data_IF_625969970105
#
_entry.id   IF_625969970105
#
_cell.length_a   1.000
_cell.length_b   1.000
_cell.length_c   1.000
_cell.angle_alpha   90.00
_cell.angle_beta   90.00
_cell.angle_gamma   90.00
#
_symmetry.space_group_name_H-M   'P 1'
#
loop_
_entity.id
_entity.type
_entity.pdbx_description
1 polymer ?
#
# COMPACT_ATOMS: atom_id res chain seq x y z
N UNK A 1 24.76 -29.16 3.48
CA UNK A 1 23.92 -27.95 4.75
C UNK A 1 23.41 -26.77 3.79
N UNK A 2 22.29 -26.49 4.28
CA UNK A 2 21.68 -25.83 3.75
C UNK A 2 21.96 -24.20 4.12
N UNK A 3 22.14 -23.07 3.29
CA UNK A 3 22.49 -21.84 3.11
C UNK A 3 20.88 -21.33 4.27
N UNK A 4 21.55 -20.30 5.37
CA UNK A 4 20.72 -19.74 6.01
C UNK A 4 20.04 -18.61 5.61
N UNK A 5 19.04 -18.44 5.67
CA UNK A 5 18.39 -17.41 5.11
C UNK A 5 18.05 -16.78 5.76
N UNK A 6 17.69 -15.00 6.26
CA UNK A 6 17.76 -14.84 7.21
C UNK A 6 17.61 -13.07 6.86
N UNK A 7 16.88 -12.18 7.28
CA UNK A 7 16.95 -10.71 7.23
C UNK A 7 17.02 -9.85 8.42
N UNK A 8 17.69 -9.01 9.14
CA UNK A 8 17.44 -8.54 10.38
C UNK A 8 18.15 -7.18 10.25
N UNK A 9 18.04 -6.03 10.09
CA UNK A 9 18.06 -5.02 10.83
C UNK A 9 18.15 -4.16 11.90
N UNK A 10 19.74 -3.54 12.04
CA UNK A 10 20.40 -2.92 13.57
C UNK A 10 19.48 -1.99 13.54
N UNK A 11 18.59 -1.24 14.73
CA UNK A 11 17.62 0.04 14.68
C UNK A 11 18.81 1.13 14.43
N UNK A 12 19.05 2.06 13.46
CA UNK A 12 19.71 3.19 13.40
C UNK A 12 21.04 2.80 12.77
N UNK A 13 21.33 2.08 12.25
CA UNK A 13 22.41 1.49 11.54
C UNK A 13 22.96 2.04 10.27
N UNK A 14 23.73 2.90 10.19
CA UNK A 14 24.03 3.39 8.70
C UNK A 14 24.67 2.21 7.93
N UNK A 15 24.92 1.46 8.20
CA UNK A 15 25.17 0.04 7.61
C UNK A 15 23.98 -1.14 7.71
N UNK A 16 22.93 -0.76 8.12
CA UNK A 16 22.25 -1.95 7.86
C UNK A 16 21.25 -1.66 6.28
N UNK A 17 21.43 -2.63 5.77
CA UNK A 17 20.83 -3.27 4.68
C UNK A 17 20.23 -4.23 4.02
N UNK A 18 19.78 -4.72 5.27
CA UNK A 18 18.91 -6.07 4.79
C UNK A 18 17.60 -5.88 4.18
N UNK A 19 17.00 -4.67 4.42
CA UNK A 19 15.79 -4.46 3.64
C UNK A 19 15.85 -3.17 3.10
N UNK A 20 15.22 -3.04 2.01
CA UNK A 20 14.57 -2.20 1.00
C UNK A 20 13.57 -1.62 0.64
N UNK A 21 13.24 -0.54 0.27
CA UNK A 21 11.96 0.10 -0.41
C UNK A 21 11.96 -0.25 -1.62
N UNK A 22 10.16 -0.76 -1.68
CA UNK A 22 10.03 -1.46 -2.62
C UNK A 22 9.00 -2.88 -3.09
N UNK A 23 8.29 -3.38 -3.76
CA UNK A 23 7.40 -4.53 -3.91
C UNK A 23 8.49 -5.44 -4.85
N UNK A 24 8.22 -6.63 -4.21
CA UNK A 24 9.28 -7.48 -5.59
C UNK A 24 8.44 -8.13 -6.64
N UNK A 25 9.27 -8.11 -7.54
CA UNK A 25 8.59 -8.81 -8.73
C UNK A 25 8.14 -10.19 -8.51
N UNK A 26 7.29 -11.28 -9.58
CA UNK A 26 6.74 -12.29 -9.16
C UNK A 26 7.57 -13.71 -9.07
N UNK A 27 8.79 -13.30 -9.24
CA UNK A 27 10.02 -14.07 -9.21
C UNK A 27 11.25 -13.76 -8.18
N UNK A 28 10.67 -12.82 -6.87
CA UNK A 28 11.23 -11.94 -6.02
C UNK A 28 12.53 -11.33 -5.99
N UNK A 29 12.34 -10.92 -7.34
CA UNK A 29 13.90 -9.68 -7.54
C UNK A 29 13.58 -8.25 -7.25
N UNK A 30 14.22 -7.56 -7.44
CA UNK A 30 14.43 -6.59 -6.78
C UNK A 30 15.46 -5.77 -7.93
N UNK A 31 15.98 -4.16 -8.06
CA UNK A 31 16.67 -3.35 -8.22
C UNK A 31 16.16 -2.12 -7.84
N UNK A 32 17.99 -1.19 -8.15
CA UNK A 32 17.98 0.10 -7.41
C UNK A 32 17.09 1.06 -7.75
N UNK A 33 16.40 0.85 -9.09
CA UNK A 33 15.56 2.02 -9.62
C UNK A 33 14.01 1.63 -8.99
N UNK A 34 13.80 0.45 -8.62
CA UNK A 34 12.66 -0.08 -7.34
C UNK A 34 12.54 0.81 -6.25
N UNK A 35 13.91 0.71 -5.45
CA UNK A 35 14.10 1.39 -4.29
C UNK A 35 13.82 2.66 -4.46
N UNK A 36 14.34 3.39 -5.33
CA UNK A 36 14.21 5.01 -5.59
C UNK A 36 12.79 5.53 -6.09
N UNK A 37 12.32 4.47 -6.34
CA UNK A 37 10.94 5.20 -7.12
C UNK A 37 9.73 4.35 -5.56
N UNK A 38 10.21 3.40 -4.84
CA UNK A 38 9.01 2.94 -3.64
C UNK A 38 9.81 3.26 -2.21
N UNK A 39 11.00 4.48 -1.95
CA UNK A 39 11.50 5.06 -1.05
C UNK A 39 10.62 6.37 -0.42
N UNK A 40 9.23 6.05 -0.66
CA UNK A 40 8.49 6.96 -0.15
C UNK A 40 6.94 5.99 1.01
N UNK A 41 6.34 7.17 1.86
CA UNK A 41 5.01 6.85 1.99
C UNK A 41 3.91 7.32 1.22
N UNK A 42 2.95 6.55 1.31
CA UNK A 42 1.71 7.15 0.62
C UNK A 42 0.72 7.44 1.77
N UNK A 43 0.16 8.35 1.76
CA UNK A 43 -0.76 9.06 2.28
C UNK A 43 -1.87 9.04 2.08
N UNK A 44 -2.81 8.64 3.13
CA UNK A 44 -4.61 9.08 2.55
C UNK A 44 -5.07 9.89 4.08
N UNK A 45 -6.17 10.53 3.82
CA UNK A 45 -6.60 11.40 4.90
C UNK A 45 -8.46 10.81 4.62
N UNK A 46 -8.54 10.61 5.98
CA UNK A 46 -10.10 9.41 5.94
C UNK A 46 -11.51 11.38 5.61
N UNK A 47 -11.07 12.07 5.65
CA UNK A 47 -11.54 13.10 5.45
C UNK A 47 -11.76 12.98 3.50
N UNK A 48 -10.85 13.13 2.86
CA UNK A 48 -10.98 12.65 1.50
C UNK A 48 -11.58 11.49 0.84
N UNK A 49 -11.23 10.58 1.52
CA UNK A 49 -12.04 9.66 0.79
C UNK A 49 -13.56 9.76 1.45
N UNK A 50 -14.43 10.31 2.57
CA UNK A 50 -15.74 10.69 2.93
C UNK A 50 -16.11 11.71 1.63
N UNK A 51 -15.24 12.70 1.37
CA UNK A 51 -15.94 13.67 0.05
C UNK A 51 -15.99 12.87 -1.34
N UNK A 52 -14.69 11.96 -1.09
CA UNK A 52 -14.73 11.07 -2.57
C UNK A 52 -16.36 9.49 -2.60
N UNK A 53 -16.47 9.25 -1.61
CA UNK A 53 -17.80 8.53 -1.54
C UNK A 53 -19.10 9.50 -1.66
N UNK A 54 -19.30 10.59 -0.71
CA UNK A 54 -20.02 11.92 -1.38
C UNK A 54 -20.63 12.02 -2.32
N UNK A 55 -19.25 12.57 -3.30
CA UNK A 55 -19.17 12.68 -4.67
C UNK A 55 -19.40 11.89 -5.85
N UNK A 56 -19.09 10.72 -5.26
CA UNK A 56 -19.04 9.44 -6.24
C UNK A 56 -20.70 9.35 -5.93
N UNK A 57 -21.74 8.95 -4.81
CA UNK A 57 -22.97 8.62 -4.32
C UNK A 57 -24.12 9.36 -5.19
N UNK A 58 -23.64 10.70 -5.28
CA UNK A 58 -23.81 12.15 -6.03
C UNK A 58 -24.28 12.08 -7.28
N UNK A 59 -22.89 11.49 -7.83
CA UNK A 59 -22.89 11.16 -9.29
C UNK A 59 -24.06 10.13 -9.66
N UNK A 60 -23.94 9.09 -8.87
CA UNK A 60 -24.90 7.94 -9.28
C UNK A 60 -26.23 8.49 -8.95
N UNK A 61 -26.59 8.83 -7.86
CA UNK A 61 -27.97 9.32 -7.32
C UNK A 61 -28.62 10.08 -8.95
N UNK A 62 -27.82 11.34 -9.87
CA UNK A 62 -27.68 11.83 -11.07
C UNK A 62 -27.85 11.19 -12.71
N UNK A 63 -27.42 9.80 -11.95
CA UNK A 63 -27.47 9.07 -13.17
C UNK A 63 -26.01 9.80 -14.07
N UNK A 64 -25.00 10.34 -13.63
CA UNK A 64 -23.74 10.57 -14.31
C UNK A 64 -22.56 9.67 -13.80
N UNK A 65 -21.67 10.20 -14.69
CA UNK A 65 -20.13 9.35 -14.12
C UNK A 65 -19.60 10.68 -12.90
N UNK A 66 -18.69 10.27 -12.27
CA UNK A 66 -18.01 11.15 -11.36
C UNK A 66 -16.81 11.72 -12.46
N UNK A 67 -17.04 12.86 -12.03
CA UNK A 67 -15.90 13.76 -12.81
C UNK A 67 -14.40 13.68 -11.87
N UNK A 68 -13.36 13.21 -12.86
CA UNK A 68 -12.36 12.85 -11.94
C UNK A 68 -11.52 14.45 -11.54
N UNK A 69 -12.32 15.61 -11.56
CA UNK A 69 -11.54 16.99 -11.25
C UNK A 69 -12.15 16.66 -9.88
N UNK A 70 -13.18 15.97 -9.54
CA UNK A 70 -13.70 16.11 -7.92
C UNK A 70 -13.33 14.31 -7.38
N UNK A 71 -12.40 13.88 -7.70
CA UNK A 71 -11.40 12.95 -7.02
C UNK A 71 -10.41 13.41 -6.50
N UNK A 72 -9.62 12.94 -5.11
CA UNK A 72 -9.10 14.05 -4.18
C UNK A 72 -7.88 13.08 -4.79
N UNK A 73 -6.31 13.60 -4.87
CA UNK A 73 -5.33 13.89 -4.77
C UNK A 73 -4.63 12.48 -4.44
N UNK A 74 -5.08 12.71 -3.10
CA UNK A 74 -4.56 11.78 -2.16
C UNK A 74 -5.11 9.76 -2.89
N UNK A 75 -6.37 9.65 -3.11
CA UNK A 75 -6.98 8.51 -3.90
C UNK A 75 -6.21 8.01 -5.22
N UNK A 76 -6.02 9.61 -6.32
CA UNK A 76 -5.57 9.01 -7.48
C UNK A 76 -3.92 8.56 -7.39
N UNK A 77 -3.16 9.19 -6.19
CA UNK A 77 -1.28 8.65 -5.92
C UNK A 77 -1.82 7.27 -5.02
N UNK A 78 -2.58 6.74 -4.73
CA UNK A 78 -2.65 5.95 -3.84
C UNK A 78 -2.38 4.42 -4.82
N UNK A 79 -1.47 3.48 -4.02
CA UNK A 79 -0.61 2.50 -4.99
C UNK A 79 -1.48 1.11 -4.68
N UNK A 80 -2.78 1.00 -5.00
CA UNK A 80 -3.18 -0.06 -5.63
C UNK A 80 -3.44 0.10 -7.14
N UNK A 81 -3.79 -1.72 -7.22
CA UNK A 81 -4.09 -2.35 -8.06
C UNK A 81 -4.80 -2.10 -9.04
N UNK A 82 -4.32 -1.35 -10.46
CA UNK A 82 -4.95 -1.21 -11.43
C UNK A 82 -5.41 0.10 -11.62
N UNK A 83 -4.80 0.90 -10.46
CA UNK A 83 -4.96 2.56 -10.58
C UNK A 83 -4.96 3.37 -12.06
N UNK A 84 -5.74 4.08 -12.79
CA UNK A 84 -5.38 4.06 -13.95
C UNK A 84 -4.73 5.49 -14.18
N UNK A 85 -5.11 6.37 -12.65
CA UNK A 85 -4.02 8.07 -12.56
C UNK A 85 -2.68 7.14 -12.26
N UNK A 86 -2.15 6.20 -11.71
CA UNK A 86 -0.97 6.43 -11.54
C UNK A 86 0.20 6.72 -12.34
N UNK A 87 0.20 6.70 -13.90
CA UNK A 87 1.16 7.30 -14.53
C UNK A 87 0.87 8.91 -14.84
N UNK A 88 -0.32 9.41 -14.19
CA UNK A 88 0.08 10.67 -14.20
C UNK A 88 0.56 11.89 -13.31
N UNK A 89 1.14 10.87 -11.97
CA UNK A 89 2.50 11.22 -11.06
C UNK A 89 3.13 10.72 -10.67
N UNK A 90 3.54 9.49 -11.61
CA UNK A 90 4.76 8.59 -11.42
C UNK A 90 5.04 7.97 -12.34
N UNK A 91 6.55 8.02 -13.09
CA UNK A 91 7.22 7.55 -13.86
C UNK A 91 7.60 6.41 -13.83
N UNK A 92 6.94 5.14 -12.97
CA UNK A 92 6.82 3.87 -13.03
C UNK A 92 5.46 3.32 -13.45
N UNK A 93 5.45 1.85 -13.58
CA UNK A 93 4.29 1.01 -13.73
C UNK A 93 4.05 0.37 -12.00
N UNK A 94 2.98 0.06 -12.19
CA UNK A 94 2.22 -0.48 -10.62
C UNK A 94 2.57 -1.75 -11.02
N UNK A 95 3.02 -3.26 -10.06
CA UNK A 95 2.63 -4.16 -10.17
C UNK A 95 1.90 -5.02 -10.07
N UNK A 96 1.16 -5.61 -11.09
CA UNK A 96 0.11 -6.17 -11.63
C UNK A 96 0.17 -7.61 -11.06
N UNK A 97 0.05 -8.11 -10.20
CA UNK A 97 -0.02 -9.37 -9.53
C UNK A 97 -1.16 -9.55 -8.95
N UNK A 98 -1.75 -10.56 -8.64
CA UNK A 98 -2.81 -11.31 -7.71
C UNK A 98 -2.69 -10.50 -5.97
N UNK A 99 -2.22 -10.17 -5.73
CA UNK A 99 -1.54 -9.92 -3.67
C UNK A 99 -2.02 -8.00 -3.65
N UNK A 100 -1.74 -7.58 -5.33
CA UNK A 100 -1.85 -6.08 -5.04
C UNK A 100 -0.83 -5.74 -4.52
N UNK A 101 -1.31 -4.20 -4.21
CA UNK A 101 -0.37 -3.37 -3.10
C UNK A 101 -1.21 -3.01 -1.74
N UNK A 102 -1.78 -1.32 -1.79
CA UNK A 102 -2.47 -1.18 -0.99
C UNK A 102 -4.06 -1.44 -1.22
N UNK A 103 -4.84 -2.23 0.08
CA UNK A 103 -5.64 -2.49 0.27
C UNK A 103 -7.05 -1.54 0.14
N UNK A 104 -7.96 -1.95 -0.53
CA UNK A 104 -9.07 -0.93 -1.16
C UNK A 104 -10.39 -1.36 -1.19
N UNK A 105 -11.40 -1.07 -0.66
CA UNK A 105 -12.37 -0.90 -1.15
C UNK A 105 -13.25 -1.50 -2.78
N UNK A 106 -13.72 -1.86 -2.99
CA UNK A 106 -13.85 -2.61 -4.73
C UNK A 106 -15.45 -2.40 -4.62
N UNK A 107 -15.75 -1.25 -5.23
CA UNK A 107 -17.29 -0.81 -5.46
C UNK A 107 -18.13 -1.29 -6.29
N UNK A 108 -17.53 -2.07 -7.35
CA UNK A 108 -18.04 -2.48 -8.53
C UNK A 108 -17.48 -4.57 -9.09
N UNK A 109 -16.84 -4.85 -7.70
CA UNK A 109 -15.83 -6.01 -7.53
C UNK A 109 -15.30 -6.58 -8.86
N UNK A 110 -14.34 -5.29 -9.44
CA UNK A 110 -13.99 -6.34 -10.27
C UNK A 110 -12.41 -6.47 -10.10
N UNK A 111 -12.02 -6.27 -8.85
CA UNK A 111 -10.56 -6.22 -8.60
C UNK A 111 -9.62 -5.24 -8.89
N UNK A 112 -9.95 -4.39 -9.64
CA UNK A 112 -9.21 -3.35 -10.21
C UNK A 112 -9.95 -2.26 -9.35
N UNK A 113 -8.49 -1.27 -9.16
CA UNK A 113 -8.69 0.30 -8.01
C UNK A 113 -8.60 1.17 -9.53
N UNK A 114 -10.27 1.81 -9.22
CA UNK A 114 -10.43 2.77 -9.99
C UNK A 114 -11.34 4.18 -9.21
N UNK A 115 -10.60 5.08 -8.66
CA UNK A 115 -11.30 5.63 -7.94
C UNK A 115 -12.77 6.29 -8.42
N UNK A 116 -12.91 6.30 -9.74
CA UNK A 116 -13.84 6.91 -10.70
C UNK A 116 -15.17 6.03 -10.29
N UNK A 117 -14.79 4.58 -10.71
CA UNK A 117 -15.92 3.74 -10.17
C UNK A 117 -16.07 3.36 -8.63
N UNK A 118 -16.18 4.52 -8.01
CA UNK A 118 -16.60 4.68 -6.24
C UNK A 118 -15.51 4.10 -6.00
N UNK A 119 -14.28 2.98 -5.96
CA UNK A 119 -13.05 2.79 -5.28
C UNK A 119 -12.76 3.42 -4.03
N UNK A 120 -12.21 3.51 -2.96
CA UNK A 120 -11.57 3.80 -2.03
C UNK A 120 -10.35 3.15 -1.21
N UNK A 121 -9.30 3.68 -0.66
CA UNK A 121 -8.32 3.20 0.01
C UNK A 121 -9.27 2.97 1.29
N UNK A 122 -8.85 1.44 1.81
CA UNK A 122 -9.63 1.15 2.71
C UNK A 122 -8.33 0.37 3.84
N UNK A 123 -9.01 -0.49 4.52
CA UNK A 123 -7.69 -1.29 5.68
C UNK A 123 -8.47 -2.47 5.58
N UNK A 124 -7.81 -3.36 5.22
CA UNK A 124 -8.15 -4.95 5.29
C UNK A 124 -7.85 -5.98 6.43
N UNK A 125 -8.88 -6.31 7.21
CA UNK A 125 -8.96 -6.46 8.32
C UNK A 125 -9.74 -7.74 8.17
N UNK A 126 -8.76 -9.23 8.92
CA UNK A 126 -9.33 -10.54 8.51
C UNK A 126 -10.97 -11.14 8.40
N UNK A 127 -11.85 -11.43 8.00
CA UNK A 127 -12.76 -11.54 9.02
C UNK A 127 -13.57 -10.21 8.86
N UNK A 128 -13.17 -9.06 8.86
CA UNK A 128 -14.41 -7.87 8.96
C UNK A 128 -14.20 -7.23 7.53
N UNK A 129 -15.74 -6.93 6.81
CA UNK A 129 -15.57 -6.65 5.92
C UNK A 129 -14.86 -4.59 6.03
N UNK A 130 -15.04 -4.30 4.84
CA UNK A 130 -13.58 -3.06 4.62
C UNK A 130 -14.19 -1.95 4.42
N UNK A 131 -15.90 -1.46 4.52
CA UNK A 131 -17.07 -1.02 4.56
C UNK A 131 -17.33 0.26 5.27
N UNK A 132 -16.95 0.01 6.57
CA UNK A 132 -17.41 1.77 7.31
C UNK A 132 -16.61 1.87 8.17
N UNK A 133 -15.91 1.55 8.16
CA UNK A 133 -14.89 2.23 9.24
C UNK A 133 -13.28 2.72 8.55
N UNK A 134 -13.20 3.94 8.37
CA UNK A 134 -12.35 4.22 7.62
C UNK A 134 -11.40 5.20 8.62
N UNK A 135 -9.78 4.71 8.94
CA UNK A 135 -9.62 5.84 9.86
C UNK A 135 -9.14 7.24 9.66
N UNK A 136 -8.73 7.93 10.36
CA UNK A 136 -8.87 9.30 9.79
C UNK A 136 -7.94 9.54 9.06
N UNK A 137 -6.51 8.72 9.30
CA UNK A 137 -5.15 8.93 8.28
C UNK A 137 -4.85 7.43 7.71
N UNK A 138 -4.78 6.93 6.79
CA UNK A 138 -4.10 5.82 6.76
C UNK A 138 -2.45 6.64 5.80
N UNK A 139 -1.46 5.46 6.29
CA UNK A 139 -0.18 5.58 5.69
C UNK A 139 0.21 4.41 5.51
N UNK A 140 0.51 4.38 3.93
CA UNK A 140 0.91 2.48 3.00
C UNK A 140 2.02 2.92 3.15
N UNK A 141 3.26 1.51 2.72
CA UNK A 141 4.69 1.61 2.36
C UNK A 141 4.54 0.24 1.82
N UNK A 142 5.51 -0.47 1.52
CA UNK A 142 6.55 -1.43 1.29
C UNK A 142 7.68 -1.95 1.29
N UNK A 143 7.83 -2.99 1.57
CA UNK A 143 9.30 -3.43 1.37
C UNK A 143 9.79 -5.04 1.67
N UNK A 144 11.17 -5.06 1.45
CA UNK A 144 11.57 -6.36 1.10
C UNK A 144 12.71 -6.79 1.36
N UNK A 145 13.30 -7.82 1.56
CA UNK A 145 14.59 -8.16 2.01
C UNK A 145 15.69 -8.49 0.67
N UNK A 146 15.37 -8.49 -0.60
CA UNK A 146 16.33 -9.37 -1.82
C UNK A 146 16.44 -7.98 -2.51
N UNK A 147 16.93 -6.68 -2.36
CA UNK A 147 17.63 -5.48 -2.87
C UNK A 147 19.64 -5.57 -2.96
N UNK A 148 19.88 -6.35 -2.04
CA UNK A 148 21.35 -6.70 -1.90
C UNK A 148 21.66 -8.22 -0.72
N UNK A 149 22.89 -7.82 -0.59
CA UNK A 149 23.85 -9.39 0.32
C UNK A 149 23.36 -8.52 1.67
N UNK A 150 22.66 -9.27 2.56
CA UNK A 150 22.39 -9.02 3.87
C UNK A 150 23.82 -8.86 5.08
N UNK A 151 23.92 -7.21 5.01
CA UNK A 151 25.69 -7.37 5.65
C UNK A 151 25.36 -7.24 7.39
N UNK A 152 24.11 -7.13 7.88
CA UNK A 152 23.91 -7.41 9.25
C UNK A 152 23.73 -8.68 9.38
N UNK A 153 23.03 -9.52 8.59
CA UNK A 153 23.24 -11.06 9.21
C UNK A 153 23.88 -12.01 8.52
N UNK A 154 24.40 -11.64 7.27
CA UNK A 154 25.39 -12.44 6.33
C UNK A 154 24.85 -13.29 5.55
N UNK A 155 23.54 -13.20 5.92
CA UNK A 155 22.28 -14.46 5.22
C UNK A 155 22.32 -14.13 4.00
N UNK A 156 21.29 -15.24 3.28
CA UNK A 156 20.58 -14.89 1.95
C UNK A 156 19.28 -14.29 1.65
N UNK A 157 19.00 -13.55 1.27
CA UNK A 157 17.44 -13.15 1.08
C UNK A 157 16.62 -14.23 1.15
N UNK A 158 15.66 -14.19 2.22
CA UNK A 158 14.21 -14.85 2.19
C UNK A 158 13.26 -14.92 0.92
N UNK A 159 13.30 -13.23 0.54
CA UNK A 159 12.19 -13.28 -0.95
C UNK A 159 10.91 -12.80 -0.37
N UNK A 160 11.30 -11.85 0.86
CA UNK A 160 9.73 -11.53 1.72
C UNK A 160 9.94 -9.90 1.02
N UNK A 161 8.09 -9.96 0.36
CA UNK A 161 7.74 -8.55 0.24
C UNK A 161 7.06 -8.36 1.34
N UNK A 162 6.98 -6.92 2.26
CA UNK A 162 6.05 -6.59 3.66
C UNK A 162 5.52 -5.67 2.76
N UNK A 163 4.25 -5.47 3.06
CA UNK A 163 3.25 -4.63 2.84
C UNK A 163 2.73 -4.08 3.90
N UNK A 164 2.77 -2.32 4.45
CA UNK A 164 2.27 -1.93 5.96
C UNK A 164 1.62 -0.96 5.07
N UNK A 165 0.13 -1.23 6.37
CA UNK A 165 -0.68 -0.02 6.87
C UNK A 165 0.05 0.62 7.82
N UNK A 166 -0.06 1.68 8.00
CA UNK A 166 -0.97 2.35 9.84
C UNK A 166 -1.12 3.29 9.57
N UNK A 167 -2.17 3.17 10.27
CA UNK A 167 -3.93 4.17 10.48
C UNK A 167 -3.51 4.36 12.17
N UNK A 168 -4.25 5.31 11.82
CA UNK A 168 -4.95 6.58 13.10
C UNK A 168 -6.57 6.54 13.23
N UNK A 169 -7.03 7.15 14.39
CA UNK A 169 -8.39 6.86 14.50
C UNK A 169 -8.45 8.89 15.16
N UNK A 170 -8.91 9.87 14.92
CA UNK A 170 -9.08 11.14 15.49
C UNK A 170 -10.76 10.55 16.89
N UNK A 171 -10.22 10.63 18.14
CA UNK A 171 -11.43 10.30 18.77
C UNK A 171 -11.71 10.86 20.26
N UNK A 172 -12.83 10.98 20.55
CA UNK A 172 -12.63 11.45 22.13
C UNK A 172 -12.11 10.33 23.75
N UNK A 173 -11.50 9.38 23.15
CA UNK A 173 -11.71 8.34 24.05
C UNK A 173 -9.94 7.73 23.71
N UNK A 174 -9.62 6.44 24.02
CA UNK A 174 -8.17 6.51 24.48
C UNK A 174 -7.56 5.78 22.79
N UNK A 175 -8.42 5.67 22.55
CA UNK A 175 -8.21 5.32 20.53
C UNK A 175 -7.10 6.47 20.03
N UNK A 176 -7.72 7.40 20.38
CA UNK A 176 -7.27 8.57 19.78
C UNK A 176 -5.95 8.85 19.99
N UNK A 177 -4.88 7.79 21.18
CA UNK A 177 -3.45 7.91 20.94
C UNK A 177 -3.00 6.67 20.66
N UNK A 178 -3.94 6.29 19.77
CA UNK A 178 -3.16 5.18 19.47
C UNK A 178 -2.69 4.69 17.47
N UNK A 179 -1.83 4.29 17.56
CA UNK A 179 -1.72 3.86 15.69
C UNK A 179 -1.62 2.50 16.31
N UNK A 180 -2.05 1.91 14.50
CA UNK A 180 -2.44 0.73 14.60
C UNK A 180 -1.53 0.49 13.37
N UNK A 181 -1.20 -0.92 13.39
CA UNK A 181 -0.34 -1.54 11.83
C UNK A 181 -0.96 -2.65 11.52
N UNK A 182 -0.98 -2.24 10.45
CA UNK A 182 -1.04 -3.64 9.62
C UNK A 182 0.04 -4.53 9.09
N UNK A 183 0.21 -5.35 8.75
CA UNK A 183 1.81 -6.47 8.09
C UNK A 183 1.19 -7.18 7.33
N UNK A 184 1.20 -7.27 6.08
CA UNK A 184 0.98 -8.50 5.05
C UNK A 184 2.12 -8.77 4.30
N UNK A 185 2.54 -10.37 4.91
CA UNK A 185 3.51 -10.79 4.28
C UNK A 185 3.61 -11.62 3.06
N UNK A 186 4.40 -11.53 2.01
CA UNK A 186 3.82 -12.00 0.84
C UNK A 186 5.68 -12.81 0.62
N UNK A 187 5.56 -14.40 0.53
CA UNK A 187 6.57 -15.04 -0.10
C UNK A 187 6.79 -15.04 -1.50
N UNK A 188 7.95 -14.03 -2.11
CA UNK A 188 8.02 -14.35 -3.44
C UNK A 188 9.38 -15.28 -3.52
N UNK A 189 9.38 -16.47 -2.67
CA UNK A 189 10.91 -17.24 -3.15
C UNK A 189 10.29 -18.08 -4.08
N UNK A 190 10.75 -18.73 -5.63
CA UNK A 190 10.63 -19.66 -6.10
C UNK A 190 11.71 -20.78 -5.95
#
# INVERSE_FOLDING_TARGET
>A
AGNLKIAAQTYRSATANDFWPGPLSSIGTTGADTCENWDRFFIVKGVDIKEHIRAYEEAVGLGIELDPENIPDDLKKYPARGNPYWSEYYDFDLPNDNQGLGAFFDANGDNNYDPKDGDYPAIEVKGCPTESNFPDEIVFWVYNDAGNSHTNTNGRPIRMEVQVQAFAYATNDQINDMTFYRYKLINRAV
#
